data_IF_489300325623
#
_entry.id   IF_489300325623
#
_cell.length_a   1.000
_cell.length_b   1.000
_cell.length_c   1.000
_cell.angle_alpha   90.00
_cell.angle_beta   90.00
_cell.angle_gamma   90.00
#
_symmetry.space_group_name_H-M   'P 1'
#
loop_
_entity.id
_entity.type
_entity.pdbx_description
1 polymer ?
#
# COMPACT_ATOMS: atom_id res chain seq x y z
N UNK A 1 3.35 27.34 11.25
CA UNK A 1 3.58 26.26 10.45
C UNK A 1 2.54 25.21 10.45
N UNK A 2 1.44 25.24 9.81
CA UNK A 2 0.38 24.56 9.67
C UNK A 2 0.86 22.89 10.02
N UNK A 3 0.12 22.68 11.11
CA UNK A 3 0.23 21.34 11.47
C UNK A 3 -0.53 20.26 11.09
N UNK A 4 -0.12 19.85 9.08
CA UNK A 4 -0.92 19.47 8.27
C UNK A 4 -1.00 17.92 9.07
N UNK A 5 -0.18 17.12 9.66
CA UNK A 5 -0.10 15.92 10.45
C UNK A 5 -1.74 15.65 11.42
N UNK A 6 -2.42 17.03 12.01
CA UNK A 6 -3.03 17.06 12.89
C UNK A 6 -4.77 17.15 12.25
N UNK A 7 -4.56 17.53 10.51
CA UNK A 7 -6.04 18.15 10.06
C UNK A 7 -5.83 16.79 8.94
N UNK A 8 -7.28 16.30 9.38
CA UNK A 8 -7.94 15.25 8.90
C UNK A 8 -8.21 15.31 7.55
N UNK A 9 -8.49 16.85 7.20
CA UNK A 9 -8.72 16.64 5.34
C UNK A 9 -7.49 17.02 4.84
N UNK A 10 -6.38 17.00 5.28
CA UNK A 10 -4.92 17.28 4.47
C UNK A 10 -4.40 15.76 4.64
N UNK A 11 -4.93 15.14 6.05
CA UNK A 11 -4.47 13.88 5.87
C UNK A 11 -5.31 12.63 4.80
N UNK A 12 -6.73 12.77 4.55
CA UNK A 12 -7.37 12.59 4.15
C UNK A 12 -6.95 12.24 2.52
N UNK A 13 -6.97 13.32 2.01
CA UNK A 13 -5.98 13.86 0.83
C UNK A 13 -4.98 13.41 0.64
N UNK A 14 -4.12 12.98 1.65
CA UNK A 14 -2.61 12.49 1.23
C UNK A 14 -2.66 10.75 1.22
N UNK A 15 -3.95 10.20 1.90
CA UNK A 15 -4.37 9.24 2.02
C UNK A 15 -4.81 8.35 0.29
N UNK A 16 -5.43 9.26 -0.03
CA UNK A 16 -5.81 9.29 -1.15
C UNK A 16 -4.61 9.37 -2.28
N UNK A 17 -4.07 10.20 -2.21
CA UNK A 17 -3.06 10.91 -3.30
C UNK A 17 -1.84 9.51 -3.17
N UNK A 18 -1.58 8.62 -1.99
CA UNK A 18 -0.90 7.22 -1.62
C UNK A 18 -1.62 5.96 -2.40
N UNK A 19 -2.78 6.69 -2.73
CA UNK A 19 -3.03 5.12 -3.44
C UNK A 19 -2.78 5.22 -4.77
N UNK A 20 -2.93 6.56 -5.36
CA UNK A 20 -2.86 6.66 -6.73
C UNK A 20 -1.01 7.00 -7.23
N UNK A 21 -0.17 7.06 -6.53
CA UNK A 21 0.95 7.61 -6.43
C UNK A 21 1.93 7.65 -5.44
N UNK A 22 3.03 6.99 -5.62
CA UNK A 22 4.23 6.78 -4.68
C UNK A 22 4.43 8.33 -3.57
N UNK A 23 3.64 7.85 -2.66
CA UNK A 23 4.11 9.14 -1.44
C UNK A 23 5.81 9.10 -0.66
N UNK A 24 6.53 10.26 -0.68
CA UNK A 24 7.91 10.19 0.02
C UNK A 24 7.36 9.50 1.62
N UNK A 25 8.30 8.84 2.48
CA UNK A 25 8.70 7.68 3.32
C UNK A 25 7.56 8.45 4.23
N UNK A 26 8.26 9.99 4.41
CA UNK A 26 7.57 10.79 5.83
C UNK A 26 6.54 11.41 5.72
N UNK A 27 5.73 11.10 5.24
CA UNK A 27 3.88 11.46 4.53
C UNK A 27 3.85 10.27 5.03
N UNK A 28 3.91 8.94 4.97
CA UNK A 28 3.60 7.42 5.57
C UNK A 28 4.11 7.61 5.93
N UNK A 29 4.85 8.37 6.91
CA UNK A 29 4.96 7.94 8.62
C UNK A 29 3.73 9.24 9.45
N UNK A 30 3.60 10.18 9.08
CA UNK A 30 2.65 11.37 8.90
C UNK A 30 1.43 10.37 9.27
N UNK A 31 0.94 10.17 7.76
CA UNK A 31 -0.14 9.11 8.25
C UNK A 31 -0.88 8.37 8.82
N UNK A 32 0.65 7.10 9.33
CA UNK A 32 0.56 5.93 9.90
C UNK A 32 0.25 6.91 11.97
N UNK A 33 0.63 7.74 12.03
CA UNK A 33 0.74 8.63 13.47
C UNK A 33 -0.65 9.25 13.24
N UNK A 34 -1.06 9.81 12.92
CA UNK A 34 -2.30 10.05 12.33
C UNK A 34 -3.69 9.26 13.05
N UNK A 35 -3.79 7.86 11.83
CA UNK A 35 -4.14 6.96 12.01
C UNK A 35 -4.47 6.15 13.51
N UNK A 36 -3.38 6.45 14.11
CA UNK A 36 -3.52 6.00 15.33
C UNK A 36 -4.15 7.20 16.63
N UNK A 37 -4.46 8.10 16.43
CA UNK A 37 -5.14 8.74 17.36
C UNK A 37 -6.23 9.57 17.18
N UNK A 38 -7.01 9.26 15.11
CA UNK A 38 -7.64 9.50 14.75
C UNK A 38 -8.89 8.47 13.84
N UNK A 39 -9.88 8.23 14.88
CA UNK A 39 -10.89 6.61 14.65
C UNK A 39 -11.14 7.23 12.87
N UNK A 40 -11.82 8.26 12.48
CA UNK A 40 -12.52 8.43 10.96
C UNK A 40 -11.70 8.45 10.07
N UNK A 41 -10.45 8.62 10.16
CA UNK A 41 -9.55 8.70 9.20
C UNK A 41 -8.90 6.70 9.21
N UNK A 42 -9.01 6.38 10.36
CA UNK A 42 -8.47 5.05 10.23
C UNK A 42 -9.61 4.31 9.34
N UNK A 43 -10.60 4.59 9.78
CA UNK A 43 -12.03 3.96 9.11
C UNK A 43 -11.45 4.19 7.63
N UNK A 44 -11.71 5.67 7.47
CA UNK A 44 -11.57 5.88 5.92
C UNK A 44 -10.04 5.13 5.24
N UNK A 45 -9.31 4.77 5.64
CA UNK A 45 -7.93 4.34 4.96
C UNK A 45 -8.26 2.71 4.72
N UNK A 46 -8.77 2.05 6.11
CA UNK A 46 -9.45 1.15 5.79
C UNK A 46 -10.41 0.82 4.12
N UNK A 47 -11.43 1.86 4.34
CA UNK A 47 -12.18 1.72 3.22
C UNK A 47 -11.87 1.90 1.72
N UNK A 48 -10.97 2.83 1.99
CA UNK A 48 -10.24 2.95 0.38
C UNK A 48 -9.15 2.11 0.08
N UNK A 49 -8.94 1.10 0.79
CA UNK A 49 -8.10 0.06 1.12
C UNK A 49 -8.78 -0.89 0.33
N UNK A 50 -9.98 -1.11 0.82
CA UNK A 50 -10.91 -2.43 0.37
C UNK A 50 -11.61 -2.30 -0.51
N UNK A 51 -11.94 -0.98 -1.26
CA UNK A 51 -12.21 -0.50 -2.52
C UNK A 51 -11.64 -0.86 -3.64
N UNK A 52 -9.80 -0.63 -3.45
CA UNK A 52 -8.65 -0.73 -4.08
C UNK A 52 -8.26 -2.10 -4.27
N UNK A 53 -8.59 -2.83 -3.40
CA UNK A 53 -8.40 -4.52 -3.27
C UNK A 53 -9.67 -5.30 -3.86
N UNK A 54 -10.69 -4.79 -4.15
CA UNK A 54 -11.43 -5.04 -4.91
C UNK A 54 -11.49 -4.74 -6.21
N UNK A 55 -11.17 -3.49 -6.82
CA UNK A 55 -10.75 -3.54 -7.78
C UNK A 55 -9.50 -3.60 -8.30
N UNK A 56 -8.39 -4.33 -7.87
CA UNK A 56 -7.48 -4.68 -8.66
C UNK A 56 -7.98 -6.20 -8.59
N UNK A 57 -8.78 -7.04 -8.00
CA UNK A 57 -9.44 -8.14 -8.28
C UNK A 57 -10.07 -8.28 -9.78
N UNK A 58 -11.20 -7.45 -9.78
CA UNK A 58 -11.62 -7.39 -11.36
C UNK A 58 -10.69 -7.11 -12.60
N UNK A 59 -9.64 -6.25 -12.37
CA UNK A 59 -8.85 -6.75 -13.65
C UNK A 59 -7.82 -7.17 -13.34
N UNK A 60 -7.43 -8.38 -12.49
CA UNK A 60 -7.32 -9.73 -12.39
C UNK A 60 -8.09 -10.88 -13.07
N UNK A 61 -9.47 -10.84 -12.66
CA UNK A 61 -10.42 -11.85 -13.31
C UNK A 61 -9.93 -13.47 -12.52
N UNK A 62 -9.48 -13.22 -11.43
CA UNK A 62 -8.93 -14.26 -10.33
C UNK A 62 -9.23 -14.42 -8.87
N UNK A 63 -9.80 -15.40 -8.34
CA UNK A 63 -10.42 -14.69 -6.81
C UNK A 63 -9.17 -15.38 -6.20
N UNK A 64 -9.03 -14.96 -4.60
CA UNK A 64 -8.28 -14.66 -3.78
C UNK A 64 -7.32 -16.41 -3.66
N UNK A 65 -8.46 -17.09 -3.10
CA UNK A 65 -7.81 -18.80 -3.22
C UNK A 65 -6.63 -19.31 -4.50
N UNK A 66 -6.26 -19.00 -5.24
CA UNK A 66 -5.71 -19.71 -6.17
C UNK A 66 -4.89 -18.74 -7.21
N UNK A 67 -4.50 -17.22 -6.14
CA UNK A 67 -3.29 -16.66 -7.18
C UNK A 67 -1.63 -17.09 -6.42
N UNK A 68 -1.79 -18.17 -7.16
CA UNK A 68 -0.38 -18.94 -6.92
C UNK A 68 0.62 -18.66 -8.29
N UNK A 69 0.49 -16.84 -7.95
CA UNK A 69 1.33 -16.31 -8.80
C UNK A 69 3.59 -16.73 -8.20
N UNK A 70 3.52 -17.91 -8.06
CA UNK A 70 5.10 -18.51 -8.24
C UNK A 70 5.72 -17.72 -9.51
N UNK A 71 6.75 -16.96 -9.08
CA UNK A 71 7.87 -16.92 -10.37
C UNK A 71 7.91 -18.11 -11.02
N UNK A 72 8.12 -18.10 -11.65
CA UNK A 72 8.25 -19.06 -13.40
C UNK A 72 9.80 -19.55 -12.57
N UNK A 73 10.12 -20.82 -12.78
CA UNK A 73 11.13 -21.50 -12.13
C UNK A 73 12.75 -21.07 -12.51
N UNK A 74 12.46 -20.79 -13.97
CA UNK A 74 13.33 -19.60 -14.33
C UNK A 74 13.72 -18.49 -13.83
N UNK A 75 12.90 -17.49 -13.29
CA UNK A 75 12.89 -16.11 -12.66
C UNK A 75 13.50 -16.50 -11.20
N UNK A 76 12.67 -17.61 -10.55
CA UNK A 76 13.27 -18.35 -9.01
C UNK A 76 15.08 -18.49 -9.01
N UNK A 77 15.23 -18.87 -10.01
CA UNK A 77 16.78 -19.57 -10.03
C UNK A 77 17.69 -18.22 -10.76
N UNK A 78 17.11 -17.07 -11.67
CA UNK A 78 18.30 -16.38 -11.45
C UNK A 78 17.59 -15.72 -10.39
N UNK A 79 17.14 -15.20 -9.34
CA UNK A 79 17.41 -14.59 -8.22
C UNK A 79 17.70 -15.23 -7.01
N UNK A 80 17.79 -16.46 -7.12
CA UNK A 80 19.15 -17.40 -6.23
C UNK A 80 20.33 -17.57 -6.64
N UNK A 81 20.64 -17.20 -7.59
CA UNK A 81 22.07 -17.16 -8.39
C UNK A 81 22.87 -15.68 -7.68
N UNK A 82 21.86 -14.77 -8.45
CA UNK A 82 22.20 -13.16 -7.96
C UNK A 82 22.61 -13.37 -6.65
N UNK A 83 21.72 -14.21 -5.16
CA UNK A 83 22.04 -13.97 -4.03
C UNK A 83 23.34 -15.16 -3.84
N UNK A 84 23.75 -15.60 -4.44
CA UNK A 84 25.02 -16.28 -4.33
C UNK A 84 26.45 -15.78 -4.49
N UNK A 85 26.24 -14.73 -5.90
CA UNK A 85 27.16 -13.70 -5.93
C UNK A 85 27.61 -12.34 -5.07
N UNK A 86 26.86 -12.15 -4.02
CA UNK A 86 26.82 -11.23 -2.64
C UNK A 86 27.45 -12.01 -1.54
N UNK A 87 27.95 -13.15 -1.67
CA UNK A 87 28.43 -14.20 -0.78
C UNK A 87 30.25 -13.96 -1.03
#
# INVERSE_FOLDING_TARGET
MKYWIFDCKEISKKTSQAMDTQLPLYYRVGILLHLLFCRECSLFSRQVGFIREICRYDESGIPPEESTEYLSKEACERIKASLRFQS
#
